data_IF_929192540190
#
_entry.id   IF_929192540190
#
_cell.length_a   1.000
_cell.length_b   1.000
_cell.length_c   1.000
_cell.angle_alpha   90.00
_cell.angle_beta   90.00
_cell.angle_gamma   90.00
#
_symmetry.space_group_name_H-M   'P 1'
#
loop_
_entity.id
_entity.type
_entity.pdbx_description
1 polymer ?
#
# COMPACT_ATOMS: atom_id res chain seq x y z
N UNK A 1 -38.31 68.21 57.94
CA UNK A 1 -36.88 68.46 56.80
C UNK A 1 -35.88 67.17 56.84
N UNK A 2 -35.49 66.49 56.04
CA UNK A 2 -34.44 65.46 56.06
C UNK A 2 -34.90 63.93 56.34
N UNK A 3 -35.22 62.93 55.22
CA UNK A 3 -35.05 61.53 55.34
C UNK A 3 -33.79 61.56 54.16
N UNK A 4 -32.71 60.67 55.04
CA UNK A 4 -31.59 60.22 54.02
C UNK A 4 -31.91 58.99 53.91
N UNK A 5 -32.22 58.68 52.37
CA UNK A 5 -32.53 57.24 52.01
C UNK A 5 -31.10 57.11 51.48
N UNK A 6 -30.16 56.12 51.66
CA UNK A 6 -29.09 55.19 51.49
C UNK A 6 -29.59 54.06 50.13
N UNK A 7 -29.44 54.86 49.31
CA UNK A 7 -29.26 53.60 48.03
C UNK A 7 -28.11 52.58 48.13
N UNK A 8 -28.51 51.48 48.43
CA UNK A 8 -27.35 50.26 48.52
C UNK A 8 -27.63 50.00 46.79
N UNK A 9 -26.11 50.17 46.44
CA UNK A 9 -25.85 49.13 44.86
C UNK A 9 -24.98 48.19 45.11
N UNK A 10 -26.56 47.23 44.78
CA UNK A 10 -25.57 46.04 44.76
C UNK A 10 -24.76 45.53 43.43
N UNK A 11 -23.60 45.84 43.39
CA UNK A 11 -23.14 45.11 42.01
C UNK A 11 -22.96 43.64 42.05
N UNK A 12 -23.89 43.14 41.06
CA UNK A 12 -23.79 42.02 40.46
C UNK A 12 -22.39 41.78 40.15
N UNK A 13 -21.13 40.90 40.54
CA UNK A 13 -20.57 40.34 38.70
C UNK A 13 -21.38 38.78 39.05
N UNK A 14 -21.51 39.09 37.21
CA UNK A 14 -21.63 37.93 36.44
C UNK A 14 -20.42 37.21 36.13
N UNK A 15 -19.69 36.18 37.23
CA UNK A 15 -18.57 35.78 36.57
C UNK A 15 -19.14 35.03 35.22
N UNK A 16 -18.87 35.15 34.00
CA UNK A 16 -18.74 34.50 32.96
C UNK A 16 -18.37 32.98 33.21
N UNK A 17 -18.49 32.38 33.04
CA UNK A 17 -17.68 31.01 33.11
C UNK A 17 -17.50 30.87 31.37
N UNK A 18 -16.65 31.49 31.06
CA UNK A 18 -15.98 30.92 29.22
C UNK A 18 -15.39 29.77 29.09
N UNK A 19 -15.71 28.82 28.69
CA UNK A 19 -15.22 27.82 28.66
C UNK A 19 -14.29 27.73 27.77
N UNK A 20 -12.95 27.80 28.56
CA UNK A 20 -11.12 27.80 27.21
C UNK A 20 -11.49 26.22 26.74
N UNK A 21 -12.25 26.19 25.70
CA UNK A 21 -12.23 25.44 24.99
C UNK A 21 -10.93 25.18 24.00
N UNK A 22 -9.63 25.24 24.40
CA UNK A 22 -8.30 24.61 24.10
C UNK A 22 -8.55 23.69 23.20
N UNK A 23 -8.62 24.38 21.72
CA UNK A 23 -8.46 23.70 20.36
C UNK A 23 -7.35 22.76 20.43
N UNK A 24 -7.38 21.86 20.79
CA UNK A 24 -6.39 20.32 20.38
C UNK A 24 -6.26 20.78 19.20
N UNK A 25 -5.06 20.86 18.43
CA UNK A 25 -4.70 20.62 16.75
C UNK A 25 -4.47 19.33 17.12
N UNK A 26 -5.33 18.25 16.22
CA UNK A 26 -5.01 17.51 16.30
C UNK A 26 -3.52 17.02 15.01
N UNK A 27 -2.36 16.92 15.41
CA UNK A 27 -1.78 17.02 14.44
C UNK A 27 -1.70 15.43 14.04
N UNK A 28 -2.35 15.06 12.80
CA UNK A 28 -1.99 13.81 11.88
C UNK A 28 -0.85 13.77 11.29
N UNK A 29 0.20 12.92 11.54
CA UNK A 29 1.38 12.63 10.71
C UNK A 29 0.66 11.66 9.38
N UNK A 30 0.58 12.41 8.36
CA UNK A 30 0.72 12.33 7.12
C UNK A 30 1.51 10.59 6.84
N UNK A 31 0.73 9.66 6.16
CA UNK A 31 1.75 8.61 5.78
C UNK A 31 1.82 8.17 4.42
N UNK A 32 3.23 8.74 3.93
CA UNK A 32 3.41 8.49 2.34
C UNK A 32 3.23 7.13 1.66
N UNK A 33 1.98 6.84 1.44
CA UNK A 33 2.28 5.44 0.33
C UNK A 33 2.65 5.84 -1.12
N UNK A 34 3.33 4.50 -1.80
CA UNK A 34 3.57 4.68 -3.31
C UNK A 34 3.69 3.49 -3.72
N UNK A 35 3.49 3.13 -4.95
CA UNK A 35 3.76 1.62 -5.42
C UNK A 35 4.44 1.92 -6.42
N UNK A 36 5.54 0.88 -7.20
CA UNK A 36 6.60 0.57 -8.16
C UNK A 36 6.23 -0.41 -8.69
N UNK A 37 5.75 -1.06 -9.95
CA UNK A 37 6.74 -2.32 -10.58
C UNK A 37 7.66 -2.35 -11.13
N UNK A 38 8.90 -2.64 -10.49
CA UNK A 38 10.09 -2.16 -10.80
C UNK A 38 10.70 -2.78 -12.29
N UNK A 39 10.49 -3.94 -13.12
CA UNK A 39 10.35 -4.35 -14.14
C UNK A 39 11.55 -5.64 -13.98
N UNK A 40 10.81 -6.50 -13.76
CA UNK A 40 11.69 -7.68 -13.14
C UNK A 40 13.22 -7.68 -12.49
N UNK A 41 12.96 -7.04 -11.33
CA UNK A 41 14.45 -6.53 -10.77
C UNK A 41 14.57 -7.79 -9.85
N UNK A 42 16.07 -8.12 -10.34
CA UNK A 42 17.06 -8.87 -9.63
C UNK A 42 18.43 -8.88 -9.36
N UNK A 43 19.15 -9.50 -8.90
CA UNK A 43 20.65 -9.16 -8.26
C UNK A 43 21.23 -9.42 -9.52
N UNK A 44 20.72 -10.25 -10.42
CA UNK A 44 21.59 -11.06 -11.54
C UNK A 44 20.52 -11.01 -12.77
N UNK A 45 21.03 -10.45 -14.03
CA UNK A 45 20.97 -10.18 -15.40
C UNK A 45 20.73 -12.24 -15.65
N UNK A 46 19.22 -11.94 -16.25
CA UNK A 46 18.38 -13.02 -16.51
C UNK A 46 18.64 -12.52 -18.42
N UNK A 47 18.94 -13.75 -19.08
CA UNK A 47 19.08 -12.52 -20.80
C UNK A 47 17.88 -13.50 -21.63
N UNK A 48 16.86 -13.97 -20.94
CA UNK A 48 15.41 -14.10 -21.27
C UNK A 48 14.64 -13.01 -21.13
N UNK A 49 14.58 -12.24 -20.20
CA UNK A 49 14.30 -10.90 -19.94
C UNK A 49 15.29 -9.81 -19.81
N UNK A 50 15.59 -8.83 -20.34
CA UNK A 50 16.56 -7.76 -20.73
C UNK A 50 16.11 -7.21 -19.44
N UNK A 51 15.00 -6.80 -19.19
CA UNK A 51 14.86 -5.16 -17.48
C UNK A 51 15.65 -6.16 -17.08
N UNK A 52 15.71 -7.83 -16.29
CA UNK A 52 16.73 -7.58 -15.44
C UNK A 52 17.72 -7.56 -15.17
N UNK A 53 18.47 -6.95 -16.86
CA UNK A 53 19.90 -7.00 -17.05
C UNK A 53 20.46 -5.37 -16.79
N UNK A 54 20.83 -5.05 -15.37
CA UNK A 54 20.92 -3.59 -14.95
C UNK A 54 22.71 -3.45 -14.69
N UNK A 55 23.13 -2.48 -15.31
CA UNK A 55 24.23 -1.81 -14.56
C UNK A 55 24.23 -0.55 -13.33
N UNK A 56 25.29 -0.63 -12.97
CA UNK A 56 25.63 0.37 -12.02
C UNK A 56 25.44 1.52 -11.78
N UNK A 57 25.13 2.00 -12.78
CA UNK A 57 24.19 3.40 -13.31
C UNK A 57 22.49 3.10 -13.15
N UNK A 58 22.22 1.83 -13.40
CA UNK A 58 20.54 1.63 -13.48
C UNK A 58 20.21 1.70 -12.07
N UNK A 59 20.68 0.94 -11.57
CA UNK A 59 21.19 0.69 -9.84
C UNK A 59 20.94 2.11 -9.47
N UNK A 60 21.78 2.91 -9.33
CA UNK A 60 22.01 4.56 -8.86
C UNK A 60 20.87 5.00 -9.42
N UNK A 61 20.17 4.77 -10.36
CA UNK A 61 18.90 5.43 -11.11
C UNK A 61 17.49 4.85 -9.91
N UNK A 62 17.38 3.49 -10.08
CA UNK A 62 16.13 3.13 -9.14
C UNK A 62 16.53 3.60 -7.61
N UNK A 63 17.61 3.86 -7.24
CA UNK A 63 17.65 4.44 -5.76
C UNK A 63 17.71 5.74 -5.32
N UNK A 64 18.29 6.64 -6.42
CA UNK A 64 17.89 8.05 -6.47
C UNK A 64 16.25 7.88 -6.69
N UNK A 65 15.46 7.48 -7.70
CA UNK A 65 14.31 7.37 -7.81
C UNK A 65 13.20 7.38 -6.50
N UNK A 66 14.04 5.77 -5.88
CA UNK A 66 13.01 5.59 -4.49
C UNK A 66 13.15 6.86 -3.67
N UNK A 67 14.36 7.30 -3.53
CA UNK A 67 14.44 8.21 -2.33
C UNK A 67 13.67 9.63 -2.72
N UNK A 68 13.67 10.03 -4.16
CA UNK A 68 12.66 10.97 -4.53
C UNK A 68 10.84 10.51 -4.13
N UNK A 69 11.25 9.32 -4.17
CA UNK A 69 9.27 9.39 -3.99
C UNK A 69 9.40 9.68 -2.03
N UNK A 70 9.68 9.48 -1.63
CA UNK A 70 9.90 9.73 -0.20
C UNK A 70 8.90 9.26 0.71
N UNK A 71 8.74 7.81 -0.01
CA UNK A 71 7.70 6.87 1.00
C UNK A 71 8.00 6.41 2.20
N UNK A 72 7.11 6.05 3.02
CA UNK A 72 7.08 5.26 4.35
C UNK A 72 6.44 4.02 4.08
N UNK A 73 5.93 4.11 2.96
CA UNK A 73 5.36 2.69 2.83
C UNK A 73 5.53 2.53 1.04
N UNK A 74 6.42 1.81 0.50
CA UNK A 74 6.29 1.52 -0.77
C UNK A 74 5.80 0.39 -1.28
N UNK A 75 4.49 0.09 -1.82
CA UNK A 75 4.52 -1.38 -2.69
C UNK A 75 5.20 -1.67 -3.70
N UNK A 76 5.44 -2.53 -3.96
CA UNK A 76 6.58 -2.91 -5.48
C UNK A 76 5.83 -4.51 -5.35
N UNK A 77 5.98 -4.91 -7.16
CA UNK A 77 5.73 -5.52 -8.26
C UNK A 77 7.10 -5.97 -9.17
N UNK A 78 6.91 -6.90 -8.86
CA UNK A 78 8.03 -8.06 -10.55
C UNK A 78 9.29 -7.57 -9.69
N UNK A 79 9.41 -8.18 -8.04
CA UNK A 79 10.73 -7.98 -7.78
C UNK A 79 11.03 -9.59 -7.31
N UNK A 80 12.41 -10.06 -7.46
CA UNK A 80 13.07 -11.60 -7.23
C UNK A 80 13.05 -11.73 -5.97
N UNK A 81 13.37 -11.15 -4.98
CA UNK A 81 14.13 -11.25 -3.84
C UNK A 81 14.29 -9.97 -2.79
N UNK A 82 14.42 -10.42 -1.65
CA UNK A 82 14.45 -8.87 -0.69
C UNK A 82 15.78 -8.15 -0.84
N UNK A 83 16.88 -9.23 -1.09
CA UNK A 83 17.93 -8.39 -1.09
C UNK A 83 18.26 -7.91 -2.80
N UNK A 84 17.58 -8.04 -3.48
CA UNK A 84 17.27 -6.61 -4.56
C UNK A 84 16.68 -5.55 -4.86
N UNK A 85 15.53 -6.02 -3.82
CA UNK A 85 14.65 -4.13 -3.25
C UNK A 85 15.23 -3.57 -2.53
N UNK A 86 16.14 -3.92 -1.57
CA UNK A 86 16.95 -3.36 -0.47
C UNK A 86 17.87 -3.14 -1.14
N UNK A 87 18.46 -2.97 -2.61
CA UNK A 87 19.45 -2.08 -2.94
C UNK A 87 18.83 -0.85 -3.66
N UNK A 88 17.58 -1.09 -3.64
CA UNK A 88 16.83 0.14 -4.38
C UNK A 88 16.98 0.94 -2.75
N UNK A 89 15.80 0.46 -2.06
CA UNK A 89 15.04 1.19 -0.92
C UNK A 89 15.44 1.93 0.17
N UNK A 90 17.45 0.90 0.04
CA UNK A 90 18.15 1.14 1.18
C UNK A 90 18.10 0.50 2.14
N UNK A 91 18.51 1.00 3.40
CA UNK A 91 18.80 -0.09 4.86
C UNK A 91 17.63 0.49 6.19
N UNK A 92 16.79 1.64 5.61
CA UNK A 92 16.15 2.30 6.43
C UNK A 92 13.98 1.71 6.26
N UNK A 93 14.64 0.79 5.40
CA UNK A 93 13.25 -0.01 5.62
C UNK A 93 13.23 -1.75 5.67
N UNK A 94 12.03 -2.07 6.42
CA UNK A 94 11.97 -3.80 6.57
C UNK A 94 11.60 -3.62 5.03
N UNK A 95 11.73 -5.68 5.22
CA UNK A 95 11.01 -5.96 3.54
C UNK A 95 10.00 -7.15 3.88
N UNK A 96 8.91 -6.98 3.15
CA UNK A 96 7.53 -7.81 2.88
C UNK A 96 7.59 -8.65 1.79
N UNK A 97 7.65 -9.49 1.78
CA UNK A 97 7.31 -10.31 0.51
C UNK A 97 6.47 -10.91 0.65
N UNK A 98 6.03 -11.55 -0.37
CA UNK A 98 4.72 -12.31 -1.00
C UNK A 98 4.98 -13.55 -0.27
N UNK A 99 4.42 -14.30 0.97
CA UNK A 99 4.54 -15.76 1.40
C UNK A 99 4.85 -16.57 0.34
N UNK A 100 4.49 -16.44 -1.11
CA UNK A 100 4.80 -17.39 -2.19
C UNK A 100 6.77 -17.33 -2.14
N UNK A 101 7.24 -16.20 -1.48
CA UNK A 101 8.72 -16.44 -1.42
C UNK A 101 9.53 -17.93 -0.50
N UNK A 102 8.55 -17.99 0.51
CA UNK A 102 8.88 -19.18 1.36
C UNK A 102 8.84 -20.50 0.79
N UNK A 103 9.97 -21.05 1.31
CA UNK A 103 10.10 -22.83 0.91
C UNK A 103 8.58 -23.42 0.95
N UNK A 104 7.58 -23.19 1.55
CA UNK A 104 6.72 -23.72 1.90
C UNK A 104 5.64 -23.61 0.95
N UNK A 105 6.17 -22.59 -0.16
CA UNK A 105 4.71 -22.00 -1.23
C UNK A 105 6.11 -22.60 -2.80
N UNK A 106 6.78 -23.91 -2.58
CA UNK A 106 8.03 -24.27 -3.66
C UNK A 106 7.23 -23.87 -4.96
N UNK A 107 5.84 -25.01 -4.89
CA UNK A 107 5.15 -25.27 -6.16
C UNK A 107 4.89 -24.56 -6.95
N UNK A 108 4.74 -23.26 -6.42
CA UNK A 108 4.24 -21.92 -6.86
C UNK A 108 5.64 -21.16 -6.83
N UNK A 109 6.56 -21.63 -7.41
CA UNK A 109 8.03 -20.56 -7.35
C UNK A 109 8.34 -21.06 -9.15
N UNK A 110 8.99 -20.20 -10.00
CA UNK A 110 9.74 -20.49 -10.90
C UNK A 110 11.36 -21.13 -10.39
N UNK A 111 11.80 -22.00 -11.34
CA UNK A 111 13.07 -22.38 -10.77
C UNK A 111 14.49 -21.01 -11.02
N UNK A 112 14.12 -20.20 -11.77
CA UNK A 112 14.82 -19.57 -12.51
C UNK A 112 14.34 -18.13 -11.70
N UNK A 113 13.60 -16.95 -12.27
CA UNK A 113 13.58 -15.52 -11.75
C UNK A 113 12.07 -15.92 -11.42
N UNK A 114 12.03 -15.38 -10.34
CA UNK A 114 10.07 -14.66 -9.58
C UNK A 114 9.95 -13.27 -9.55
N UNK A 115 8.64 -13.73 -9.95
CA UNK A 115 8.47 -11.83 -9.56
C UNK A 115 7.38 -12.12 -8.24
N UNK A 116 7.65 -11.29 -7.44
CA UNK A 116 6.99 -11.30 -6.11
C UNK A 116 6.25 -9.83 -5.79
N UNK A 117 5.08 -9.62 -5.52
CA UNK A 117 4.75 -8.38 -4.97
C UNK A 117 5.37 -8.40 -3.56
N UNK A 118 5.80 -6.94 -2.43
CA UNK A 118 6.06 -7.43 -1.61
C UNK A 118 5.50 -5.16 -1.07
N UNK A 119 6.10 -5.33 0.21
CA UNK A 119 6.12 -4.09 0.80
C UNK A 119 7.93 -3.74 1.06
N UNK A 120 8.42 -2.42 0.97
CA UNK A 120 9.37 -1.73 1.82
C UNK A 120 8.47 -0.79 2.76
N UNK A 121 8.87 -0.76 4.24
CA UNK A 121 8.48 -0.28 5.28
C UNK A 121 9.51 0.35 5.69
N UNK A 122 9.16 1.80 6.20
CA UNK A 122 9.76 2.17 7.31
C UNK A 122 10.12 2.01 8.23
N UNK A 123 10.91 1.42 8.83
CA UNK A 123 11.29 0.97 10.16
C UNK A 123 11.12 1.39 11.35
N UNK A 124 10.50 3.09 11.29
CA UNK A 124 9.37 3.36 12.07
C UNK A 124 8.16 3.13 12.18
N UNK A 125 7.84 2.49 11.19
CA UNK A 125 6.35 1.99 11.74
C UNK A 125 6.20 0.45 11.97
N UNK A 126 5.24 0.29 12.68
CA UNK A 126 4.77 -1.14 13.00
C UNK A 126 3.70 -1.64 11.91
N UNK A 127 4.52 -3.32 12.14
CA UNK A 127 3.63 -3.64 10.89
C UNK A 127 3.24 -5.28 11.10
N UNK A 128 1.92 -5.90 11.00
CA UNK A 128 1.40 -7.06 11.18
C UNK A 128 1.03 -7.63 10.08
N UNK A 129 1.83 -8.59 9.69
CA UNK A 129 1.58 -9.39 8.38
C UNK A 129 0.09 -9.98 8.64
N UNK A 130 -0.64 -10.73 7.04
CA UNK A 130 -1.01 -11.29 7.22
C UNK A 130 -1.02 -12.58 6.32
N UNK A 131 -1.93 -13.88 6.02
CA UNK A 131 -2.08 -14.57 4.77
C UNK A 131 -2.44 -13.97 3.50
N UNK A 132 -1.40 -13.86 2.65
CA UNK A 132 -1.50 -13.34 1.56
C UNK A 132 -2.72 -14.08 0.76
N UNK A 133 -3.15 -12.91 -0.29
CA UNK A 133 -4.48 -13.11 -1.17
C UNK A 133 -3.88 -13.84 -2.50
N UNK A 134 -4.19 -14.91 -2.44
CA UNK A 134 -4.28 -15.67 -4.17
C UNK A 134 -5.15 -14.89 -4.64
N UNK A 135 -4.66 -14.57 -5.70
CA UNK A 135 -5.66 -14.31 -7.18
C UNK A 135 -5.50 -14.87 -8.26
N UNK A 136 -4.61 -15.80 -8.33
CA UNK A 136 -4.39 -17.22 -9.17
C UNK A 136 -5.69 -18.30 -9.57
N UNK A 137 -6.02 -17.51 -10.62
CA UNK A 137 -7.44 -18.68 -11.42
C UNK A 137 -6.95 -19.66 -12.17
N UNK A 138 -5.51 -19.71 -13.19
CA UNK A 138 -4.93 -20.72 -13.98
C UNK A 138 -4.79 -22.30 -13.25
N UNK A 139 -5.10 -23.33 -13.85
CA UNK A 139 -4.59 -24.60 -13.19
C UNK A 139 -2.75 -24.67 -13.51
N UNK A 140 -2.66 -25.07 -12.34
CA UNK A 140 -0.85 -24.63 -12.37
C UNK A 140 -0.01 -23.61 -12.38
N UNK A 141 -0.93 -22.12 -12.34
CA UNK A 141 -0.64 -21.29 -12.17
C UNK A 141 0.14 -20.78 -10.74
N UNK A 142 1.30 -19.96 -11.18
CA UNK A 142 2.14 -19.46 -9.83
C UNK A 142 2.27 -17.97 -10.08
N UNK A 143 2.24 -17.48 -10.56
CA UNK A 143 1.86 -15.91 -10.41
C UNK A 143 0.82 -15.56 -9.51
N UNK A 144 0.08 -14.23 -9.37
CA UNK A 144 -1.38 -13.19 -8.96
C UNK A 144 -1.29 -13.39 -7.13
N UNK A 145 -0.15 -13.79 -6.54
CA UNK A 145 -0.25 -13.93 -5.16
C UNK A 145 -0.15 -11.99 -4.74
N UNK A 146 -0.69 -11.58 -4.29
CA UNK A 146 -1.18 -10.18 -3.20
C UNK A 146 -0.78 -10.19 -1.99
N UNK A 147 0.70 -9.30 -1.48
CA UNK A 147 0.83 -9.16 -0.36
C UNK A 147 0.40 -8.46 0.57
N UNK A 148 -0.37 -8.93 2.24
CA UNK A 148 -1.04 -8.43 2.81
C UNK A 148 -0.31 -7.86 3.83
N UNK A 149 -0.43 -7.02 4.17
CA UNK A 149 0.06 -6.42 5.80
C UNK A 149 -0.86 -5.57 5.84
N UNK A 150 -0.97 -5.31 7.40
CA UNK A 150 -1.61 -4.24 8.29
C UNK A 150 -0.19 -2.96 8.45
N UNK A 151 -0.57 -1.66 8.47
CA UNK A 151 0.32 -1.10 8.79
C UNK A 151 -0.05 0.03 10.09
N UNK A 152 0.58 0.04 11.07
CA UNK A 152 -0.26 0.49 12.05
C UNK A 152 0.04 2.02 12.10
N UNK A 153 -0.67 2.53 12.93
CA UNK A 153 -0.78 4.70 12.66
C UNK A 153 -0.65 4.97 14.17
N UNK A 154 0.14 5.51 14.80
CA UNK A 154 -0.19 6.34 15.57
C UNK A 154 -1.89 7.36 15.55
N UNK A 155 -2.25 6.65 17.04
CA UNK A 155 -3.58 7.33 17.13
C UNK A 155 -4.57 7.48 15.75
N UNK A 156 -4.29 6.46 15.29
CA UNK A 156 -4.88 6.49 13.65
C UNK A 156 -5.30 4.74 13.43
N UNK A 157 -6.37 4.33 13.29
CA UNK A 157 -6.60 2.90 12.47
C UNK A 157 -5.85 2.42 11.64
N UNK A 158 -5.50 1.25 11.98
CA UNK A 158 -4.46 0.40 11.18
C UNK A 158 -5.00 0.43 9.55
N UNK A 159 -3.90 0.95 8.75
CA UNK A 159 -4.24 0.45 7.39
C UNK A 159 -3.65 -0.76 6.44
N UNK A 160 -4.95 -1.45 5.95
CA UNK A 160 -4.57 -2.43 5.49
C UNK A 160 -4.33 -2.32 3.88
N UNK A 161 -3.08 -2.90 3.84
CA UNK A 161 -2.20 -2.81 2.80
C UNK A 161 -2.00 -3.91 1.93
N UNK A 162 -2.61 -3.88 0.43
CA UNK A 162 -2.38 -4.78 -0.40
C UNK A 162 -1.58 -4.56 -1.53
N UNK A 163 -0.57 -5.36 -2.04
CA UNK A 163 0.15 -5.28 -3.26
C UNK A 163 -0.05 -6.27 -4.22
N UNK A 164 -0.65 -5.91 -5.03
CA UNK A 164 -1.35 -6.80 -6.43
C UNK A 164 -0.43 -6.33 -7.43
N UNK A 165 -0.86 -7.54 -8.34
CA UNK A 165 0.10 -7.90 -9.81
C UNK A 165 -0.83 -8.21 -10.67
N UNK A 166 -2.05 -7.98 -11.23
CA UNK A 166 -2.83 -8.55 -11.65
C UNK A 166 -2.59 -8.95 -13.50
N UNK A 167 -3.30 -9.92 -14.23
CA UNK A 167 -2.99 -10.15 -15.65
C UNK A 167 -3.15 -8.84 -16.10
N UNK A 168 -1.70 -8.68 -17.09
CA UNK A 168 -1.55 -7.83 -18.37
C UNK A 168 -2.55 -8.91 -19.22
N UNK A 169 -2.19 -7.42 -19.92
CA UNK A 169 -2.62 -7.78 -21.72
C UNK A 169 -4.17 -7.88 -22.26
N UNK A 170 -5.16 -7.50 -20.99
CA UNK A 170 -6.28 -7.36 -21.47
C UNK A 170 -6.53 -6.04 -22.17
N UNK A 171 -7.16 -5.66 -23.62
CA UNK A 171 -6.86 -4.90 -24.04
C UNK A 171 -8.17 -4.15 -24.69
N UNK A 172 -8.83 -2.72 -24.67
CA UNK A 172 -10.43 -2.30 -24.46
C UNK A 172 -10.99 -3.01 -25.78
N UNK A 173 -10.04 -3.24 -27.22
CA UNK A 173 -11.02 -3.87 -28.26
C UNK A 173 -11.20 -5.16 -27.98
N UNK A 174 -10.56 -6.05 -27.29
CA UNK A 174 -10.75 -7.27 -27.19
C UNK A 174 -10.83 -8.18 -25.83
N UNK A 175 -12.41 -7.21 -25.24
CA UNK A 175 -12.79 -7.70 -24.01
C UNK A 175 -13.09 -9.08 -23.82
N UNK A 176 -13.38 -9.81 -24.58
CA UNK A 176 -13.73 -11.15 -24.53
C UNK A 176 -12.49 -12.37 -24.41
N UNK A 177 -11.16 -11.83 -24.62
CA UNK A 177 -10.63 -12.69 -24.82
C UNK A 177 -9.61 -13.31 -23.23
N UNK A 178 -8.87 -14.11 -23.13
CA UNK A 178 -8.48 -15.14 -21.99
C UNK A 178 -7.97 -14.32 -21.16
N UNK A 179 -7.23 -13.13 -21.21
CA UNK A 179 -6.40 -12.43 -20.68
C UNK A 179 -7.53 -11.41 -19.96
N UNK A 180 -8.13 -11.02 -20.55
CA UNK A 180 -9.77 -10.14 -20.17
C UNK A 180 -10.73 -11.01 -19.23
N UNK A 181 -10.69 -12.32 -19.18
CA UNK A 181 -11.38 -13.13 -18.58
C UNK A 181 -10.85 -13.24 -17.28
N UNK A 182 -9.56 -13.45 -16.82
CA UNK A 182 -8.85 -13.81 -15.72
C UNK A 182 -8.59 -12.66 -15.46
N UNK A 183 -8.34 -11.52 -15.55
CA UNK A 183 -8.62 -10.13 -15.13
C UNK A 183 -9.39 -9.67 -14.30
N UNK A 184 -11.21 -10.34 -15.01
CA UNK A 184 -12.44 -9.77 -14.66
C UNK A 184 -12.54 -10.71 -13.29
N UNK A 185 -12.21 -11.92 -13.57
CA UNK A 185 -12.53 -13.21 -12.36
C UNK A 185 -11.25 -12.37 -10.72
N UNK A 186 -10.54 -11.57 -11.42
CA UNK A 186 -9.39 -11.02 -10.41
C UNK A 186 -9.57 -10.45 -9.80
N UNK A 187 -10.28 -8.96 -10.13
CA UNK A 187 -11.09 -8.16 -10.24
C UNK A 187 -12.38 -8.35 -9.08
N UNK A 188 -13.03 -9.49 -9.40
CA UNK A 188 -14.15 -9.48 -8.54
C UNK A 188 -13.60 -9.89 -7.27
N UNK A 189 -12.54 -11.30 -7.28
CA UNK A 189 -11.80 -11.58 -6.06
C UNK A 189 -11.30 -10.78 -5.39
N UNK A 190 -10.79 -9.25 -5.82
CA UNK A 190 -10.12 -8.50 -5.40
C UNK A 190 -11.35 -7.45 -4.31
N UNK A 191 -12.34 -7.00 -5.11
CA UNK A 191 -13.70 -6.57 -5.41
C UNK A 191 -14.00 -6.91 -3.33
N UNK A 192 -14.42 -8.33 -3.61
CA UNK A 192 -14.88 -9.22 -2.25
C UNK A 192 -14.14 -8.89 -1.25
N UNK A 193 -12.23 -9.08 -1.11
CA UNK A 193 -12.07 -8.45 -0.21
C UNK A 193 -12.28 -7.29 0.05
N UNK A 194 -12.13 -5.76 -0.55
CA UNK A 194 -12.49 -4.96 -0.09
C UNK A 194 -13.72 -4.65 0.33
N UNK A 195 -14.76 -5.20 -0.03
CA UNK A 195 -15.91 -5.48 1.06
C UNK A 195 -16.16 -5.73 2.09
N UNK A 196 -15.22 -6.95 2.01
CA UNK A 196 -15.38 -7.61 3.74
C UNK A 196 -14.45 -6.21 4.63
N UNK A 197 -13.39 -5.55 4.22
CA UNK A 197 -12.79 -4.61 4.85
C UNK A 197 -13.79 -3.76 5.14
N UNK A 198 -14.59 -2.95 4.18
CA UNK A 198 -15.67 -1.71 4.52
C UNK A 198 -16.68 -2.20 4.78
N UNK A 199 -17.04 -3.37 5.32
CA UNK A 199 -18.41 -3.94 6.18
C UNK A 199 -17.75 -3.65 7.49
N UNK A 200 -16.29 -3.97 7.53
CA UNK A 200 -15.84 -3.65 9.23
C UNK A 200 -15.33 -2.57 9.30
N UNK A 201 -15.41 -1.37 8.27
CA UNK A 201 -15.09 0.14 9.10
C UNK A 201 -13.55 0.29 9.01
N UNK A 202 -12.54 -0.93 8.18
CA UNK A 202 -11.00 -0.76 8.09
C UNK A 202 -10.85 0.36 7.54
N UNK A 203 -9.91 0.58 7.49
CA UNK A 203 -8.94 1.86 6.59
C UNK A 203 -8.06 0.52 5.58
N UNK A 204 -8.52 1.47 4.48
CA UNK A 204 -7.90 0.04 2.99
C UNK A 204 -7.20 0.92 2.22
N UNK A 205 -5.82 0.48 1.66
CA UNK A 205 -4.98 0.86 0.88
C UNK A 205 -4.43 -0.42 0.17
N UNK A 206 -5.01 -0.29 -1.44
CA UNK A 206 -4.93 -0.72 -1.90
C UNK A 206 -4.95 -0.83 -3.56
N UNK A 207 -3.23 -0.78 -4.16
CA UNK A 207 -2.75 -0.45 -4.94
C UNK A 207 -2.25 -1.47 -6.54
N UNK A 208 -2.79 -1.26 -7.55
CA UNK A 208 -2.33 -1.70 -8.79
C UNK A 208 -1.81 -0.82 -9.73
N UNK A 209 -0.93 -1.26 -10.37
CA UNK A 209 0.16 -0.84 -11.71
C UNK A 209 -0.33 -1.41 -12.91
N UNK A 210 -1.37 -0.80 -12.94
CA UNK A 210 -2.03 -1.94 -14.28
C UNK A 210 -0.99 -1.42 -15.68
N UNK A 211 -0.31 -2.06 -16.01
CA UNK A 211 0.73 -2.06 -17.16
C UNK A 211 -0.68 -2.18 -18.38
N UNK A 212 -0.70 -0.44 -18.56
CA UNK A 212 -1.91 -0.78 -19.78
C UNK A 212 -3.41 -0.22 -19.30
N UNK A 213 -3.75 0.51 -19.12
CA UNK A 213 -5.71 0.83 -19.28
C UNK A 213 -6.87 0.43 -18.36
N UNK A 214 -7.07 1.29 -18.14
CA UNK A 214 -8.88 1.36 -16.99
C UNK A 214 -9.25 1.21 -15.44
N UNK A 215 -8.76 1.92 -14.95
CA UNK A 215 -9.53 2.14 -13.50
C UNK A 215 -10.21 3.46 -14.25
N UNK A 216 -11.17 3.60 -14.76
CA UNK A 216 -11.93 4.57 -15.03
C UNK A 216 -12.95 3.93 -15.84
N UNK A 217 -14.60 3.80 -15.03
CA UNK A 217 -15.97 3.03 -15.37
C UNK A 217 -16.23 1.90 -14.55
N UNK A 218 -15.93 1.80 -13.41
CA UNK A 218 -17.09 0.76 -12.46
C UNK A 218 -17.39 1.00 -11.38
N UNK A 219 -17.99 2.39 -11.36
CA UNK A 219 -18.93 2.73 -10.53
C UNK A 219 -19.72 3.69 -11.46
N UNK A 220 -20.60 2.87 -12.52
CA UNK A 220 -21.63 3.92 -13.08
C UNK A 220 -22.95 2.73 -13.28
#
# INVERSE_FOLDING_TARGET
MNTKTVKKCLAFTSILLSPLTFTQVAYASSLQVSSWNIAWLSETGYPQFSESIRNQDDWQRLSYYSNKLNSDVLAFQEVNSAEAISKVVGDDFNIYLSQRSDWRYRGHQFNDINQYTGFAVNKSLEVKEHKDLNLNTERNGKLRFATYIEVKRPNAPAIHALSVHLKAGCQAKERNNRSCQILRTQGEMLNSWIKEREANGDAIWSWEILTTTWLTEATG
#
